data_IF_419303911872
#
_entry.id   IF_419303911872
#
_cell.length_a   1.000
_cell.length_b   1.000
_cell.length_c   1.000
_cell.angle_alpha   90.00
_cell.angle_beta   90.00
_cell.angle_gamma   90.00
#
_symmetry.space_group_name_H-M   'P 1'
#
loop_
_entity.id
_entity.type
_entity.pdbx_description
1 polymer ?
#
# COMPACT_ATOMS: atom_id res chain seq x y z
N UNK A 1 -23.83 -11.63 -6.61
CA UNK A 1 -23.00 -11.05 -7.43
C UNK A 1 -21.88 -11.88 -7.66
N UNK A 2 -20.95 -11.70 -8.99
CA UNK A 2 -19.76 -11.82 -8.88
C UNK A 2 -18.65 -10.76 -9.36
N UNK A 3 -17.69 -10.82 -8.11
CA UNK A 3 -16.63 -9.61 -8.19
C UNK A 3 -14.95 -10.36 -8.56
N UNK A 4 -14.76 -9.31 -9.42
CA UNK A 4 -13.25 -9.55 -10.05
C UNK A 4 -12.47 -8.77 -8.68
N UNK A 5 -11.49 -9.13 -8.18
CA UNK A 5 -10.42 -8.97 -7.76
C UNK A 5 -9.37 -9.07 -8.16
N UNK A 6 -8.31 -7.88 -9.14
CA UNK A 6 -7.04 -7.88 -10.07
C UNK A 6 -5.77 -7.71 -8.83
N UNK A 7 -5.22 -8.68 -8.64
CA UNK A 7 -3.81 -8.55 -7.78
C UNK A 7 -3.47 -10.02 -7.43
N UNK A 8 -2.10 -9.95 -6.54
CA UNK A 8 -2.16 -11.24 -5.55
C UNK A 8 -1.30 -11.36 -4.72
N UNK A 9 -1.24 -10.25 -3.60
CA UNK A 9 -0.66 -9.94 -2.46
C UNK A 9 -1.45 -10.14 -1.35
N UNK A 10 -0.74 -10.03 0.12
CA UNK A 10 -1.61 -9.91 0.98
C UNK A 10 -2.52 -9.08 1.15
N UNK A 11 -2.63 -7.81 0.54
CA UNK A 11 -3.50 -6.32 0.14
C UNK A 11 -4.71 -6.97 -0.06
N UNK A 12 -5.10 -7.97 -1.47
CA UNK A 12 -5.94 -8.65 -2.24
C UNK A 12 -6.34 -9.44 -1.39
N UNK A 13 -5.59 -10.12 -0.58
CA UNK A 13 -6.13 -11.43 0.06
C UNK A 13 -7.14 -10.76 1.36
N UNK A 14 -6.64 -9.87 2.08
CA UNK A 14 -7.35 -9.09 2.91
C UNK A 14 -8.81 -8.72 2.49
N UNK A 15 -8.56 -8.18 1.05
CA UNK A 15 -9.51 -7.16 0.47
C UNK A 15 -10.61 -8.36 0.07
N UNK A 16 -10.25 -9.38 -0.23
CA UNK A 16 -11.14 -10.78 -0.62
C UNK A 16 -11.74 -11.58 0.89
N UNK A 17 -11.21 -11.28 1.96
CA UNK A 17 -11.67 -11.88 2.92
C UNK A 17 -12.82 -11.06 3.35
N UNK A 18 -12.67 -9.68 3.07
CA UNK A 18 -13.71 -9.01 3.79
C UNK A 18 -14.84 -8.63 2.74
N UNK A 19 -14.88 -8.87 1.64
CA UNK A 19 -15.95 -9.14 0.82
C UNK A 19 -16.89 -9.97 0.66
N UNK A 20 -16.19 -11.40 1.42
CA UNK A 20 -16.60 -12.48 1.81
C UNK A 20 -17.74 -12.28 2.96
N UNK A 21 -17.63 -11.29 3.56
CA UNK A 21 -18.75 -11.25 4.68
C UNK A 21 -20.36 -10.91 4.37
N UNK A 22 -20.13 -10.53 3.09
CA UNK A 22 -21.56 -9.80 2.05
C UNK A 22 -21.87 -11.06 1.74
N UNK A 23 -23.46 -11.24 2.24
CA UNK A 23 -23.75 -12.39 1.69
C UNK A 23 -24.56 -12.39 0.20
N UNK A 24 -24.45 -11.14 -0.58
CA UNK A 24 -24.95 -11.08 -1.69
C UNK A 24 -23.67 -11.56 -3.06
N UNK A 25 -22.67 -11.66 -2.21
CA UNK A 25 -21.47 -12.02 -3.13
C UNK A 25 -21.39 -13.58 -3.61
N UNK A 26 -21.83 -14.08 -4.66
CA UNK A 26 -21.95 -15.37 -4.86
C UNK A 26 -20.90 -15.97 -5.32
N UNK A 27 -19.72 -15.45 -5.63
CA UNK A 27 -18.62 -16.12 -5.81
C UNK A 27 -17.39 -14.53 -6.10
N UNK A 28 -16.08 -14.88 -5.76
CA UNK A 28 -14.88 -13.80 -6.10
C UNK A 28 -14.14 -14.35 -6.71
N UNK A 29 -13.48 -14.14 -8.00
CA UNK A 29 -12.73 -14.54 -9.38
C UNK A 29 -11.64 -13.44 -8.90
N UNK A 30 -10.17 -13.77 -8.52
CA UNK A 30 -8.81 -13.39 -8.38
C UNK A 30 -8.02 -13.39 -9.26
N UNK A 31 -7.64 -12.16 -9.77
CA UNK A 31 -6.39 -12.82 -10.83
C UNK A 31 -5.32 -11.86 -10.61
N UNK A 32 -4.23 -12.85 -10.79
CA UNK A 32 -3.71 -13.59 -10.71
C UNK A 32 -3.94 -14.39 -9.88
N UNK A 33 -4.16 -14.24 -8.14
CA UNK A 33 -4.49 -14.86 -7.38
C UNK A 33 -2.89 -15.11 -6.61
N UNK A 34 -3.21 -16.04 -5.44
CA UNK A 34 -2.19 -16.97 -5.21
C UNK A 34 -2.53 -18.20 -4.27
N UNK A 35 -1.77 -18.94 -3.43
CA UNK A 35 -2.02 -20.26 -3.41
C UNK A 35 -2.99 -19.99 -1.58
N UNK A 36 -3.00 -19.26 -0.61
CA UNK A 36 -4.35 -18.85 -0.15
C UNK A 36 -5.51 -18.30 -0.14
N UNK A 37 -5.12 -17.32 -1.23
CA UNK A 37 -6.12 -16.83 -2.13
C UNK A 37 -7.46 -17.85 -2.69
N UNK A 38 -6.90 -18.80 -3.19
CA UNK A 38 -7.13 -19.86 -3.48
C UNK A 38 -7.99 -20.92 -2.77
N UNK A 39 -8.23 -20.39 -1.45
CA UNK A 39 -9.08 -21.32 -0.64
C UNK A 39 -9.72 -20.10 -0.39
N UNK A 40 -10.27 -19.08 -0.35
CA UNK A 40 -11.15 -17.80 -0.72
C UNK A 40 -12.10 -17.51 -1.85
N UNK A 41 -11.22 -17.78 -2.99
CA UNK A 41 -11.40 -17.24 -3.90
C UNK A 41 -11.07 -18.04 -5.33
N UNK A 42 -11.94 -18.13 -6.85
CA UNK A 42 -11.55 -18.67 -7.74
C UNK A 42 -10.54 -17.65 -8.52
N UNK A 43 -9.08 -18.32 -8.22
CA UNK A 43 -7.75 -17.99 -9.08
C UNK A 43 -7.72 -18.17 -10.15
N UNK A 44 -7.61 -16.93 -11.30
CA UNK A 44 -7.58 -17.17 -12.55
C UNK A 44 -6.10 -16.57 -12.94
N UNK A 45 -5.61 -17.54 -14.05
CA UNK A 45 -3.82 -16.94 -14.22
C UNK A 45 -3.51 -15.98 -15.37
N UNK A 46 -3.97 -14.90 -14.89
CA UNK A 46 -4.28 -14.00 -16.05
C UNK A 46 -3.17 -12.73 -15.24
N UNK A 47 -2.54 -12.14 -16.20
CA UNK A 47 -1.37 -11.17 -14.88
C UNK A 47 -1.75 -10.15 -15.04
N UNK A 48 -1.97 -9.25 -13.75
CA UNK A 48 -2.70 -8.02 -13.46
C UNK A 48 -2.55 -6.88 -14.74
N UNK A 49 -0.97 -6.94 -15.05
CA UNK A 49 -1.12 -5.97 -16.22
C UNK A 49 -1.19 -6.16 -17.65
N UNK A 50 -1.96 -7.50 -17.73
CA UNK A 50 -2.41 -7.85 -19.08
C UNK A 50 -3.89 -6.94 -19.56
N UNK A 51 -4.13 -6.29 -19.53
CA UNK A 51 -5.43 -5.41 -19.64
C UNK A 51 -6.56 -6.00 -20.88
N UNK A 52 -6.02 -6.32 -22.30
CA UNK A 52 -6.90 -7.14 -23.01
C UNK A 52 -7.40 -8.49 -22.30
N UNK A 53 -6.37 -9.57 -21.64
CA UNK A 53 -6.91 -10.66 -21.29
C UNK A 53 -7.91 -10.42 -20.11
N UNK A 54 -7.52 -9.51 -19.34
CA UNK A 54 -8.24 -9.10 -18.17
C UNK A 54 -9.54 -8.83 -18.36
N UNK A 55 -10.05 -7.91 -19.46
CA UNK A 55 -11.23 -7.40 -19.93
C UNK A 55 -12.07 -8.78 -20.56
N UNK A 56 -11.28 -9.41 -21.69
CA UNK A 56 -11.61 -10.77 -21.55
C UNK A 56 -12.19 -11.96 -20.59
N UNK A 57 -11.57 -12.02 -19.75
CA UNK A 57 -11.85 -12.60 -18.36
C UNK A 57 -12.84 -11.90 -17.59
N UNK A 58 -13.37 -10.61 -17.56
CA UNK A 58 -14.30 -10.29 -17.03
C UNK A 58 -15.56 -10.47 -17.81
N UNK A 59 -15.30 -9.97 -19.12
CA UNK A 59 -17.02 -10.31 -19.79
C UNK A 59 -17.05 -12.21 -19.96
N UNK A 60 -16.13 -12.81 -20.45
CA UNK A 60 -16.27 -14.30 -19.76
C UNK A 60 -16.67 -15.06 -18.55
N UNK A 61 -16.42 -14.63 -17.71
CA UNK A 61 -16.97 -14.84 -15.90
C UNK A 61 -18.25 -13.70 -16.00
N UNK A 62 -18.66 -13.06 -16.66
CA UNK A 62 -19.88 -12.21 -16.38
C UNK A 62 -19.96 -11.44 -15.12
N UNK A 63 -18.58 -10.80 -14.87
CA UNK A 63 -18.57 -10.11 -13.39
C UNK A 63 -19.16 -8.93 -13.60
N UNK A 64 -20.06 -8.86 -12.10
CA UNK A 64 -20.05 -7.68 -11.89
C UNK A 64 -20.19 -6.55 -11.76
N UNK A 65 -19.03 -6.33 -10.96
CA UNK A 65 -18.22 -5.23 -9.98
C UNK A 65 -16.77 -5.67 -10.17
N UNK A 66 -15.85 -4.77 -10.50
CA UNK A 66 -14.12 -4.87 -10.88
C UNK A 66 -13.27 -4.10 -9.52
N UNK A 67 -12.42 -4.85 -8.74
CA UNK A 67 -11.66 -4.20 -7.96
C UNK A 67 -10.02 -4.14 -7.98
N UNK A 68 -9.89 -2.92 -8.86
CA UNK A 68 -8.47 -2.82 -9.00
C UNK A 68 -7.34 -2.35 -7.72
N UNK A 69 -6.16 -3.68 -7.59
CA UNK A 69 -6.11 -2.84 -6.05
C UNK A 69 -4.10 -2.82 -6.28
N UNK A 70 -3.34 -3.19 -7.84
CA UNK A 70 -1.80 -2.60 -8.02
C UNK A 70 -2.36 -1.56 -8.48
N UNK A 71 -1.00 -0.93 -8.44
CA UNK A 71 -0.76 0.23 -8.91
C UNK A 71 -0.35 0.79 -10.19
N UNK A 72 0.36 -0.30 -11.23
CA UNK A 72 0.61 -0.27 -12.33
C UNK A 72 -0.82 -0.64 -12.96
N UNK A 73 -1.62 -1.61 -12.93
CA UNK A 73 -2.60 -1.63 -13.86
C UNK A 73 -3.52 -0.28 -13.42
N UNK A 74 -3.55 0.45 -12.52
CA UNK A 74 -4.57 1.50 -12.35
C UNK A 74 -3.86 2.62 -13.22
N UNK A 75 -2.23 2.45 -13.20
CA UNK A 75 -1.57 3.81 -13.77
C UNK A 75 -1.47 3.21 -15.25
N UNK A 76 -1.74 1.62 -15.69
CA UNK A 76 -1.99 1.40 -17.16
C UNK A 76 -3.40 1.70 -17.81
N UNK A 77 -4.64 1.94 -17.25
CA UNK A 77 -5.70 2.52 -17.04
C UNK A 77 -6.55 0.98 -17.20
N UNK A 78 -6.56 0.17 -16.48
CA UNK A 78 -7.37 -1.01 -16.34
C UNK A 78 -8.72 -0.43 -15.97
N UNK A 79 -9.11 0.39 -15.08
CA UNK A 79 -10.14 0.90 -14.52
C UNK A 79 -11.15 1.45 -16.19
N UNK A 80 -10.36 2.37 -16.44
CA UNK A 80 -10.84 2.92 -17.79
C UNK A 80 -11.41 2.23 -18.84
N UNK A 81 -10.72 1.55 -19.17
CA UNK A 81 -10.95 -0.13 -20.05
C UNK A 81 -12.21 -0.85 -19.69
N UNK A 82 -12.18 -1.26 -18.44
CA UNK A 82 -13.30 -1.76 -18.07
C UNK A 82 -14.65 -1.17 -17.63
N UNK A 83 -14.33 -0.23 -17.42
CA UNK A 83 -15.70 0.83 -17.68
C UNK A 83 -16.56 1.02 -18.85
N UNK A 84 -15.06 0.91 -20.17
CA UNK A 84 -15.59 1.56 -21.22
C UNK A 84 -16.41 0.14 -21.70
N UNK A 85 -16.62 -1.33 -21.06
CA UNK A 85 -16.66 -2.05 -21.19
C UNK A 85 -18.26 -2.43 -20.22
N UNK A 86 -18.84 -1.57 -19.74
CA UNK A 86 -19.83 -1.80 -18.72
C UNK A 86 -19.32 -1.97 -17.32
N UNK A 87 -18.22 -2.51 -17.14
CA UNK A 87 -18.06 -3.32 -15.73
C UNK A 87 -17.44 -2.11 -15.32
N UNK A 88 -18.32 -2.20 -13.94
CA UNK A 88 -18.48 -0.97 -12.88
C UNK A 88 -16.99 -1.44 -12.05
N UNK A 89 -16.03 -0.22 -11.74
CA UNK A 89 -15.14 -0.60 -10.85
C UNK A 89 -14.69 0.19 -9.60
N UNK A 90 -13.96 -0.56 -8.83
CA UNK A 90 -13.59 0.50 -7.75
C UNK A 90 -12.08 0.91 -7.85
N UNK A 91 -11.71 1.48 -7.72
CA UNK A 91 -10.47 2.42 -8.22
C UNK A 91 -10.00 3.81 -8.92
N UNK A 92 -9.62 4.21 -9.00
CA UNK A 92 -8.87 5.50 -10.03
C UNK A 92 -8.71 5.44 -11.23
N UNK A 93 -9.14 5.96 -12.46
CA UNK A 93 -8.51 5.84 -13.65
C UNK A 93 -6.91 6.31 -13.69
N UNK A 94 -6.92 6.00 -15.03
CA UNK A 94 -5.73 6.44 -15.53
C UNK A 94 -4.89 7.83 -15.33
N UNK A 95 -5.95 8.80 -15.55
CA UNK A 95 -5.77 10.36 -15.03
C UNK A 95 -5.35 10.76 -13.60
N UNK A 96 -6.23 9.64 -12.82
CA UNK A 96 -6.52 10.44 -10.85
C UNK A 96 -4.84 9.25 -10.58
N UNK A 97 -4.52 8.41 -11.23
CA UNK A 97 -3.77 7.12 -10.68
C UNK A 97 -2.35 8.08 -10.55
N UNK A 98 -2.09 8.99 -11.71
CA UNK A 98 -0.94 9.92 -11.97
C UNK A 98 -0.59 10.23 -10.38
N UNK A 99 -1.79 10.51 -9.72
CA UNK A 99 -0.71 11.04 -8.15
C UNK A 99 0.13 10.32 -7.21
N UNK A 100 0.61 8.71 -7.82
CA UNK A 100 1.06 7.90 -7.43
C UNK A 100 2.11 7.69 -8.48
N UNK A 101 2.13 7.63 -10.12
CA UNK A 101 3.05 7.54 -10.88
C UNK A 101 3.89 8.53 -11.33
N UNK A 102 3.73 9.77 -10.93
CA UNK A 102 4.65 10.54 -11.28
C UNK A 102 4.68 11.36 -9.75
N UNK A 103 5.81 11.25 -9.08
CA UNK A 103 6.40 12.04 -7.92
C UNK A 103 6.02 13.42 -7.72
N UNK A 104 6.89 13.72 -9.76
CA UNK A 104 6.76 15.06 -9.79
C UNK A 104 5.28 16.03 -10.09
N UNK A 105 4.46 15.26 -10.21
CA UNK A 105 3.42 15.60 -10.46
C UNK A 105 2.80 15.70 -9.33
N UNK A 106 2.85 14.91 -8.06
CA UNK A 106 2.17 14.94 -7.05
C UNK A 106 2.81 15.99 -6.20
N UNK A 107 3.85 16.23 -5.99
CA UNK A 107 5.06 17.59 -5.41
C UNK A 107 4.59 19.00 -5.96
N UNK A 108 4.34 18.99 -7.62
CA UNK A 108 3.68 20.18 -7.93
C UNK A 108 2.28 20.26 -7.79
N UNK A 109 1.36 19.36 -7.57
CA UNK A 109 -0.07 19.30 -7.02
C UNK A 109 0.19 20.18 -5.57
N UNK A 110 1.12 19.43 -4.51
CA UNK A 110 1.07 20.11 -3.35
C UNK A 110 1.77 21.14 -3.27
N UNK A 111 2.30 21.91 -3.69
CA UNK A 111 2.96 23.43 -3.95
C UNK A 111 2.04 24.57 -4.50
N UNK A 112 1.17 23.99 -5.83
CA UNK A 112 0.16 24.72 -6.55
C UNK A 112 -0.69 25.04 -5.58
N UNK A 113 -1.40 23.61 -4.43
CA UNK A 113 -2.68 24.24 -3.62
C UNK A 113 -2.18 24.31 -2.19
N UNK A 114 -0.89 24.36 -2.04
CA UNK A 114 -0.23 24.84 -0.46
C UNK A 114 -0.66 23.48 0.49
N UNK A 115 -0.73 22.38 0.01
CA UNK A 115 -0.86 21.14 0.39
C UNK A 115 0.67 21.22 1.10
N UNK A 116 0.61 20.46 2.68
CA UNK A 116 1.64 20.68 3.33
C UNK A 116 3.21 19.05 2.91
N UNK A 117 4.00 19.72 2.52
CA UNK A 117 5.17 18.66 2.02
C UNK A 117 6.41 18.87 2.49
N UNK A 118 7.46 18.25 1.88
CA UNK A 118 8.92 18.67 2.12
C UNK A 118 9.03 19.21 0.98
N UNK A 119 9.77 20.35 1.31
CA UNK A 119 10.86 21.45 0.50
C UNK A 119 11.63 20.17 -1.19
N UNK A 120 11.26 20.93 -1.87
CA UNK A 120 12.17 19.64 -3.07
C UNK A 120 12.38 20.95 -4.32
N UNK A 121 12.98 20.04 -5.05
CA UNK A 121 13.30 20.57 -6.44
C UNK A 121 12.99 19.56 -7.42
N UNK A 122 13.15 19.50 -8.71
CA UNK A 122 13.05 18.50 -9.91
C UNK A 122 14.25 19.15 -10.48
N UNK A 123 14.67 18.14 -11.29
CA UNK A 123 15.80 17.29 -12.11
C UNK A 123 15.38 16.86 -13.33
N UNK A 124 16.31 17.01 -14.63
CA UNK A 124 15.71 16.46 -16.15
C UNK A 124 17.34 16.31 -16.13
N UNK A 125 18.12 17.02 -15.68
CA UNK A 125 19.73 16.94 -15.68
C UNK A 125 20.59 16.41 -15.00
N UNK A 126 21.43 15.13 -14.91
CA UNK A 126 22.20 15.26 -13.67
C UNK A 126 23.42 16.19 -13.26
N UNK A 127 23.97 16.60 -13.83
CA UNK A 127 24.91 17.70 -13.96
C UNK A 127 23.84 18.76 -12.74
N UNK A 128 22.98 19.33 -13.29
CA UNK A 128 22.22 20.07 -12.38
C UNK A 128 21.62 19.90 -11.31
N UNK A 129 21.16 19.00 -10.77
CA UNK A 129 21.16 17.84 -9.61
C UNK A 129 22.21 17.94 -8.83
N UNK A 130 23.53 17.69 -9.49
CA UNK A 130 24.66 17.88 -8.63
C UNK A 130 24.85 18.83 -8.10
N UNK A 131 24.99 20.12 -9.24
CA UNK A 131 25.13 21.03 -8.67
C UNK A 131 23.93 22.09 -7.29
N UNK A 132 22.89 22.00 -7.83
CA UNK A 132 21.94 21.71 -6.74
C UNK A 132 22.30 21.06 -5.34
N UNK A 133 23.07 19.91 -5.33
CA UNK A 133 22.89 19.38 -3.82
C UNK A 133 24.01 19.99 -3.50
N UNK A 134 25.12 20.18 -4.14
CA UNK A 134 26.60 21.05 -3.54
C UNK A 134 26.25 22.60 -2.81
N UNK A 135 25.19 23.40 -3.71
CA UNK A 135 25.23 24.22 -3.71
C UNK A 135 23.80 24.53 -2.08
N UNK A 136 22.90 23.72 -1.70
CA UNK A 136 22.02 23.38 -0.41
C UNK A 136 22.83 22.98 0.40
N UNK A 137 23.76 22.40 0.15
CA UNK A 137 25.06 21.22 1.13
C UNK A 137 23.93 20.74 2.43
N UNK A 138 22.70 20.58 1.69
CA UNK A 138 21.67 20.48 3.34
C UNK A 138 21.62 18.43 3.32
N UNK A 139 21.82 17.67 4.30
CA UNK A 139 22.21 16.73 4.93
C UNK A 139 21.37 16.21 6.12
N UNK A 140 20.61 14.77 6.38
CA UNK A 140 20.58 14.00 5.18
C UNK A 140 19.82 14.88 4.03
N UNK A 141 19.63 14.10 2.68
CA UNK A 141 18.67 14.45 1.44
C UNK A 141 18.24 13.36 0.95
N UNK A 142 16.98 13.20 0.37
CA UNK A 142 16.37 12.45 -0.01
C UNK A 142 15.89 12.65 -2.28
N UNK A 143 16.84 11.62 -2.57
CA UNK A 143 16.32 11.53 -3.94
C UNK A 143 15.03 10.36 -4.33
N UNK A 144 14.65 11.04 -5.49
CA UNK A 144 13.34 10.17 -5.55
C UNK A 144 13.42 9.95 -7.08
N UNK A 145 13.44 9.20 -7.27
CA UNK A 145 12.90 8.33 -9.04
C UNK A 145 11.43 9.11 -9.81
N UNK A 146 11.25 9.45 -10.67
CA UNK A 146 10.30 10.29 -11.19
C UNK A 146 9.09 8.81 -11.56
N UNK A 147 8.20 8.24 -11.07
CA UNK A 147 7.76 6.57 -11.38
C UNK A 147 7.29 6.06 -10.52
N UNK A 148 6.90 4.50 -10.89
CA UNK A 148 6.53 3.52 -9.99
C UNK A 148 7.83 3.01 -10.23
N UNK A 149 8.45 2.57 -8.86
CA UNK A 149 9.62 1.98 -8.76
C UNK A 149 9.69 0.93 -7.31
N UNK A 150 8.29 0.35 -7.28
CA UNK A 150 8.19 -0.76 -5.94
C UNK A 150 8.76 -0.05 -5.19
N UNK A 151 8.79 1.07 -4.49
CA UNK A 151 9.55 1.52 -3.24
C UNK A 151 11.18 1.35 -3.29
N UNK A 152 11.42 0.99 -4.18
CA UNK A 152 12.92 0.96 -4.69
C UNK A 152 13.81 2.26 -5.39
N UNK A 153 13.02 2.84 -5.62
CA UNK A 153 13.22 4.51 -6.35
C UNK A 153 13.17 5.76 -5.47
N UNK A 154 14.00 5.55 -3.86
CA UNK A 154 13.74 6.35 -2.72
C UNK A 154 15.00 6.31 -2.15
N UNK A 155 16.14 7.27 -2.48
CA UNK A 155 17.81 7.04 -1.83
C UNK A 155 17.64 8.26 -0.73
N UNK A 156 17.89 7.70 0.42
CA UNK A 156 18.06 8.54 1.56
C UNK A 156 19.89 9.25 1.18
N UNK A 157 20.63 10.20 1.51
CA UNK A 157 21.62 10.20 1.15
C UNK A 157 22.31 11.01 2.46
N UNK A 158 23.40 10.27 3.06
CA UNK A 158 23.99 11.86 4.16
C UNK A 158 24.86 12.14 4.43
N UNK A 159 25.39 12.26 2.69
CA UNK A 159 26.56 12.86 2.37
C UNK A 159 26.50 13.47 1.08
N UNK A 160 27.42 14.73 0.54
CA UNK A 160 27.22 15.04 -0.48
C UNK A 160 27.76 13.87 -1.66
N UNK A 161 28.79 12.71 -1.12
CA UNK A 161 28.96 12.50 -2.27
C UNK A 161 27.92 11.18 -1.87
N UNK A 162 27.40 10.56 -1.04
CA UNK A 162 26.16 9.58 -1.56
C UNK A 162 25.32 10.06 -2.16
N UNK A 163 24.89 11.51 -2.55
CA UNK A 163 24.05 12.25 -2.72
C UNK A 163 24.72 12.24 -4.87
N UNK A 164 25.77 12.10 -5.27
CA UNK A 164 26.08 12.31 -6.48
C UNK A 164 26.20 10.71 -6.54
N UNK A 165 25.74 9.95 -5.72
CA UNK A 165 26.27 8.52 -6.54
C UNK A 165 25.13 8.54 -6.93
N UNK A 166 23.58 8.60 -5.61
CA UNK A 166 22.36 8.41 -6.07
C UNK A 166 21.89 9.46 -7.25
N UNK A 167 22.25 10.57 -7.56
CA UNK A 167 21.88 11.04 -8.62
C UNK A 167 22.32 10.28 -9.77
N UNK A 168 23.71 9.58 -10.00
CA UNK A 168 24.60 8.99 -11.11
C UNK A 168 23.79 7.13 -11.18
N UNK A 169 23.35 6.13 -10.34
CA UNK A 169 22.49 5.27 -9.78
C UNK A 169 20.70 5.64 -10.76
N UNK A 170 20.23 6.66 -10.32
CA UNK A 170 18.81 7.61 -10.69
C UNK A 170 18.77 7.26 -12.18
N UNK A 171 19.74 8.49 -12.78
CA UNK A 171 19.50 9.41 -13.61
C UNK A 171 20.66 8.65 -14.85
N UNK A 172 21.58 8.46 -14.44
CA UNK A 172 22.86 8.11 -15.46
C UNK A 172 22.59 6.53 -15.76
N UNK A 173 22.34 5.61 -14.82
CA UNK A 173 22.79 4.01 -14.98
C UNK A 173 21.34 3.60 -14.98
N UNK A 174 20.35 4.55 -15.22
CA UNK A 174 18.94 4.28 -15.65
C UNK A 174 18.45 2.50 -14.65
N UNK A 175 19.08 2.63 -13.30
CA UNK A 175 18.31 1.38 -12.62
C UNK A 175 16.94 1.12 -12.89
N UNK A 176 16.29 2.26 -12.64
CA UNK A 176 14.80 2.36 -12.76
C UNK A 176 14.23 2.95 -13.93
N UNK A 177 15.12 2.30 -15.61
CA UNK A 177 14.54 2.65 -16.62
C UNK A 177 13.97 4.48 -16.63
N UNK A 178 12.77 4.33 -17.53
CA UNK A 178 12.10 5.59 -17.52
C UNK A 178 11.63 6.47 -16.43
N UNK A 179 11.80 5.42 -15.16
CA UNK A 179 11.01 6.08 -14.01
C UNK A 179 12.95 7.39 -13.62
N UNK A 180 13.54 7.10 -13.82
CA UNK A 180 15.00 7.59 -13.79
C UNK A 180 15.12 8.93 -14.76
N UNK A 181 14.41 9.56 -15.21
CA UNK A 181 14.87 10.43 -16.35
C UNK A 181 14.51 11.65 -15.79
N UNK A 182 13.51 11.57 -14.75
CA UNK A 182 13.38 12.74 -13.50
C UNK A 182 14.08 12.73 -12.29
N UNK A 183 14.01 13.37 -11.47
CA UNK A 183 14.24 12.97 -10.13
C UNK A 183 13.40 14.21 -9.52
N UNK A 184 13.16 13.68 -8.48
CA UNK A 184 13.33 14.81 -7.20
C UNK A 184 13.72 14.77 -5.97
N UNK A 185 14.71 15.94 -5.63
CA UNK A 185 15.39 16.00 -4.50
C UNK A 185 14.38 16.92 -3.87
N UNK A 186 14.68 16.34 -2.28
CA UNK A 186 13.72 16.79 -1.10
C UNK A 186 14.37 17.04 0.03
N UNK A 187 14.01 17.69 1.06
CA UNK A 187 14.61 17.98 2.11
C UNK A 187 14.06 16.67 3.06
N UNK A 188 14.77 15.93 3.87
CA UNK A 188 14.65 15.04 4.85
C UNK A 188 13.54 15.22 6.06
N UNK A 189 13.21 14.77 6.33
CA UNK A 189 11.93 15.32 7.15
C UNK A 189 11.84 14.27 8.45
N UNK A 190 11.55 15.10 9.61
CA UNK A 190 12.12 13.88 11.22
C UNK A 190 10.62 14.07 11.71
N UNK A 191 10.18 12.56 12.32
CA UNK A 191 8.79 12.87 13.31
C UNK A 191 8.70 10.71 13.04
N UNK A 192 7.31 10.81 13.48
CA UNK A 192 6.48 9.36 13.25
C UNK A 192 5.87 9.53 12.01
N UNK A 193 6.07 8.51 11.24
CA UNK A 193 5.51 8.41 9.75
C UNK A 193 4.04 7.32 10.09
N UNK A 194 3.21 8.28 9.79
CA UNK A 194 1.65 7.28 9.85
C UNK A 194 0.75 7.16 7.93
N UNK A 195 0.04 6.32 8.33
CA UNK A 195 -0.07 6.17 7.09
C UNK A 195 -1.77 5.88 7.18
N UNK A 196 -2.10 6.82 6.54
CA UNK A 196 -4.08 7.24 6.68
C UNK A 196 -4.58 7.23 4.95
N UNK A 197 -5.26 5.88 5.52
CA UNK A 197 -6.18 5.36 3.91
C UNK A 197 -7.24 5.94 3.84
N UNK A 198 -7.73 6.97 2.67
CA UNK A 198 -9.06 7.10 2.13
C UNK A 198 -9.79 6.75 1.08
N UNK A 199 -11.33 6.55 1.57
CA UNK A 199 -12.30 6.34 0.60
C UNK A 199 -12.85 7.95 -0.09
N UNK A 200 -12.71 7.68 -1.19
CA UNK A 200 -12.95 9.16 -1.85
C UNK A 200 -13.86 8.69 -3.06
N UNK A 201 -14.61 9.30 -3.78
CA UNK A 201 -15.70 9.57 -4.35
C UNK A 201 -15.11 10.45 -5.75
N UNK A 202 -14.46 11.76 -5.38
CA UNK A 202 -13.88 12.21 -5.85
C UNK A 202 -14.47 14.06 -5.40
N UNK A 203 -15.74 14.22 -4.35
CA UNK A 203 -16.30 14.68 -3.35
C UNK A 203 -15.87 15.28 -1.85
N UNK A 204 -15.77 13.79 -1.42
CA UNK A 204 -15.87 13.90 -0.32
C UNK A 204 -14.22 13.35 -0.20
N UNK A 205 -13.86 12.72 1.06
CA UNK A 205 -12.84 11.97 1.73
C UNK A 205 -13.47 11.47 2.83
N UNK A 206 -13.43 10.12 3.15
CA UNK A 206 -13.50 9.54 4.34
C UNK A 206 -12.30 9.09 4.69
N UNK A 207 -11.52 9.34 5.53
CA UNK A 207 -10.43 8.91 6.38
C UNK A 207 -10.75 7.96 7.06
N UNK A 208 -9.99 6.24 6.59
CA UNK A 208 -10.09 5.13 7.58
C UNK A 208 -9.20 5.32 8.97
N UNK A 209 -9.17 4.05 9.50
CA UNK A 209 -7.74 3.95 10.89
C UNK A 209 -6.64 4.36 10.51
N UNK A 210 -5.85 5.03 10.99
CA UNK A 210 -4.63 5.37 10.93
C UNK A 210 -3.72 4.04 10.76
N UNK A 211 -2.90 3.98 10.59
CA UNK A 211 -2.16 2.90 10.61
C UNK A 211 0.09 3.41 10.56
N UNK A 212 0.46 2.36 10.84
CA UNK A 212 2.00 2.55 11.27
C UNK A 212 3.00 1.45 10.22
N UNK A 213 3.30 1.18 9.74
CA UNK A 213 3.87 0.73 8.95
C UNK A 213 5.56 0.60 9.18
N UNK A 214 6.25 -0.77 9.23
CA UNK A 214 7.68 -0.97 9.44
C UNK A 214 8.47 -1.05 8.26
N UNK A 215 9.00 -0.56 7.49
CA UNK A 215 9.29 -0.31 6.43
C UNK A 215 10.92 -0.91 6.34
N UNK A 216 11.53 -0.81 7.13
CA UNK A 216 13.01 -1.83 7.46
C UNK A 216 12.67 -3.46 7.63
N UNK A 217 13.89 -3.78 7.19
CA UNK A 217 14.00 -5.51 6.66
C UNK A 217 14.70 -6.14 8.23
N UNK A 218 15.18 -4.97 8.89
CA UNK A 218 15.89 -5.89 10.18
C UNK A 218 15.25 -5.36 11.34
N UNK A 219 14.80 -5.54 12.61
CA UNK A 219 15.04 -5.00 13.91
C UNK A 219 15.26 -3.38 14.14
N UNK A 220 15.05 -2.74 14.92
CA UNK A 220 16.01 -1.61 15.47
C UNK A 220 15.89 -0.56 14.19
N UNK A 221 14.80 -0.81 12.87
CA UNK A 221 14.71 0.21 11.81
C UNK A 221 15.44 -0.19 11.17
N UNK A 222 16.52 -1.53 11.42
CA UNK A 222 18.31 -1.34 10.58
C UNK A 222 17.88 -1.96 9.18
N UNK A 223 18.58 -2.15 8.13
CA UNK A 223 18.69 -3.30 6.84
C UNK A 223 18.52 -2.10 5.92
N UNK A 224 17.53 -2.50 4.71
CA UNK A 224 17.38 -1.88 3.45
C UNK A 224 16.27 -1.82 3.42
N UNK A 225 15.43 -0.51 2.82
CA UNK A 225 13.96 -0.59 3.02
C UNK A 225 13.27 -1.36 2.38
N UNK A 226 12.20 -1.68 3.03
CA UNK A 226 11.16 -3.01 1.97
C UNK A 226 9.46 -2.40 1.81
N UNK A 227 9.41 -3.35 1.13
CA UNK A 227 7.45 -2.82 0.89
C UNK A 227 6.91 -2.90 2.57
N UNK A 228 7.03 -2.67 3.45
CA UNK A 228 6.82 -3.69 4.92
C UNK A 228 6.90 -4.48 5.91
N UNK A 229 7.33 -4.36 7.03
CA UNK A 229 7.70 -5.66 7.34
C UNK A 229 6.88 -5.82 8.70
N UNK A 230 6.17 -4.95 8.89
CA UNK A 230 4.63 -5.18 9.65
C UNK A 230 3.84 -4.15 9.86
N UNK A 231 2.72 -3.53 10.43
CA UNK A 231 1.98 -2.99 10.68
C UNK A 231 0.96 -2.77 11.74
N UNK A 232 0.97 -1.63 12.16
CA UNK A 232 -0.23 -1.74 13.53
C UNK A 232 -1.57 -0.60 13.03
N UNK A 233 -2.50 -0.88 13.82
CA UNK A 233 -3.18 0.03 13.96
C UNK A 233 -4.21 0.07 15.51
N UNK A 234 -4.85 1.22 15.55
CA UNK A 234 -4.60 2.58 15.41
C UNK A 234 -3.06 2.86 15.33
N UNK A 235 -2.40 3.77 14.56
CA UNK A 235 -1.40 4.39 15.10
C UNK A 235 -1.56 5.42 16.47
N UNK A 236 -0.73 5.04 17.82
CA UNK A 236 -0.93 6.00 18.50
C UNK A 236 -0.53 7.53 18.30
N UNK A 237 0.21 7.60 17.41
CA UNK A 237 0.80 9.05 17.32
C UNK A 237 0.13 10.02 16.54
N UNK A 238 -1.44 9.55 15.98
CA UNK A 238 -2.37 10.00 15.50
C UNK A 238 -3.50 10.18 16.07
N UNK A 239 -3.38 11.59 16.75
CA UNK A 239 -4.32 12.07 17.67
C UNK A 239 -5.62 12.33 16.73
N UNK A 240 -6.60 12.93 17.59
CA UNK A 240 -8.02 13.60 17.16
C UNK A 240 -7.38 14.82 16.54
N UNK A 241 -6.49 15.87 17.56
CA UNK A 241 -5.98 17.17 16.57
C UNK A 241 -5.32 17.06 15.32
N UNK A 242 -4.15 16.03 15.57
CA UNK A 242 -3.21 15.80 14.14
C UNK A 242 -4.81 15.66 13.05
N UNK A 243 -5.81 14.26 13.36
CA UNK A 243 -6.62 14.19 12.26
C UNK A 243 -7.52 15.21 11.88
N UNK A 244 -7.68 15.93 12.69
CA UNK A 244 -8.55 17.31 12.45
C UNK A 244 -7.84 18.20 11.50
N UNK A 245 -6.33 18.52 11.52
CA UNK A 245 -5.51 18.85 10.45
C UNK A 245 -5.55 18.56 10.05
N UNK A 246 -5.18 17.08 9.40
CA UNK A 246 -4.52 16.72 8.60
C UNK A 246 -6.11 16.64 7.18
N UNK A 247 -7.42 16.74 7.80
CA UNK A 247 -8.79 16.32 7.34
C UNK A 247 -8.45 18.11 6.29
N UNK A 248 -8.65 19.39 7.46
CA UNK A 248 -8.16 20.62 6.72
C UNK A 248 -7.55 21.08 5.93
N UNK A 249 -6.05 20.65 6.05
CA UNK A 249 -5.22 21.23 5.19
C UNK A 249 -4.31 20.12 4.33
N UNK A 250 -4.72 18.59 4.26
CA UNK A 250 -4.35 17.79 3.81
C UNK A 250 -5.32 17.56 2.32
N UNK A 251 -6.14 16.25 3.77
CA UNK A 251 -7.02 15.46 2.63
C UNK A 251 -7.99 16.49 1.99
N UNK A 252 -9.10 16.85 2.60
CA UNK A 252 -9.82 17.98 1.33
C UNK A 252 -9.46 18.64 0.42
N UNK A 253 -8.09 19.18 0.67
CA UNK A 253 -7.49 20.40 0.00
C UNK A 253 -6.55 19.48 -1.76
N UNK A 254 -6.25 17.88 -1.18
CA UNK A 254 -5.80 16.86 -2.39
C UNK A 254 -6.87 16.24 -3.23
N UNK A 255 -7.73 16.02 -2.56
CA UNK A 255 -9.21 15.82 -3.24
C UNK A 255 -9.77 16.75 -3.95
N UNK A 256 -9.63 17.91 -3.76
CA UNK A 256 -10.27 19.21 -4.47
C UNK A 256 -9.16 19.84 -5.43
N UNK A 257 -8.24 19.73 -4.90
CA UNK A 257 -6.99 20.08 -5.81
C UNK A 257 -7.03 19.06 -7.19
N UNK A 258 -7.41 17.57 -7.35
CA UNK A 258 -7.53 16.42 -8.25
C UNK A 258 -8.28 17.27 -9.04
N UNK A 259 -9.43 17.81 -8.26
CA UNK A 259 -10.53 17.58 -8.96
C UNK A 259 -10.39 19.14 -9.98
N UNK A 260 -10.00 20.03 -9.48
CA UNK A 260 -9.35 20.90 -9.94
C UNK A 260 -8.53 21.07 -11.12
N UNK A 261 -7.70 20.27 -11.21
CA UNK A 261 -6.78 19.47 -12.47
C UNK A 261 -7.27 18.81 -13.48
N UNK A 262 -8.84 19.06 -13.13
CA UNK A 262 -9.83 17.41 -14.27
C UNK A 262 -9.53 16.55 -14.37
N UNK A 263 -8.88 15.62 -13.08
CA UNK A 263 -8.32 14.27 -12.37
C UNK A 263 -9.25 14.21 -11.10
N UNK A 264 -10.32 13.92 -11.34
CA UNK A 264 -11.18 13.90 -9.88
C UNK A 264 -10.81 12.10 -9.44
N UNK A 265 -10.70 12.08 -8.41
CA UNK A 265 -9.97 10.63 -7.67
C UNK A 265 -11.04 9.93 -6.68
N UNK A 266 -11.35 8.96 -7.51
CA UNK A 266 -12.44 7.71 -6.89
C UNK A 266 -11.47 6.23 -6.39
N UNK A 267 -12.08 6.30 -5.24
CA UNK A 267 -11.31 4.70 -4.79
C UNK A 267 -10.88 4.83 -3.22
N UNK A 268 -9.58 4.23 -3.19
CA UNK A 268 -8.84 4.51 -1.83
C UNK A 268 -7.66 5.29 -2.30
N UNK A 269 -7.52 6.41 -1.80
CA UNK A 269 -6.22 7.31 -1.57
C UNK A 269 -5.82 6.79 0.00
N UNK A 270 -4.30 6.23 -0.29
CA UNK A 270 -3.37 6.70 0.55
C UNK A 270 -2.39 8.08 0.77
N UNK A 271 -2.30 8.13 2.08
CA UNK A 271 -1.48 9.53 2.91
C UNK A 271 -0.65 9.21 3.04
N UNK A 272 0.60 9.26 2.90
CA UNK A 272 2.11 8.82 3.80
C UNK A 272 2.48 10.18 4.44
N UNK A 273 1.92 9.92 5.69
CA UNK A 273 2.53 11.00 6.40
C UNK A 273 3.57 11.49 7.27
N UNK A 274 4.56 12.05 7.31
CA UNK A 274 5.03 12.81 8.42
C UNK A 274 4.76 13.78 9.22
N UNK A 275 4.72 13.32 10.97
CA UNK A 275 4.17 14.13 11.78
C UNK A 275 5.45 15.09 12.37
N UNK A 276 5.68 15.86 11.59
CA UNK A 276 6.92 16.56 12.15
C UNK A 276 6.62 17.66 12.93
N UNK A 277 7.52 18.48 13.95
CA UNK A 277 7.08 19.63 14.95
C UNK A 277 6.16 21.02 14.48
N UNK A 278 6.47 20.82 12.96
CA UNK A 278 5.77 22.19 12.44
C UNK A 278 4.51 21.70 12.56
N UNK A 279 3.86 20.22 12.36
CA UNK A 279 2.94 19.56 11.57
C UNK A 279 2.61 18.56 10.92
N UNK A 280 1.44 17.72 10.39
CA UNK A 280 1.97 17.09 9.20
C UNK A 280 2.17 17.44 8.19
N UNK A 281 2.63 16.76 7.45
CA UNK A 281 3.62 16.50 6.18
C UNK A 281 2.75 15.80 5.50
N UNK A 282 2.59 16.00 4.15
CA UNK A 282 2.68 14.44 3.34
C UNK A 282 4.15 14.42 2.59
N UNK A 283 4.49 13.01 2.37
CA UNK A 283 6.44 12.12 2.12
C UNK A 283 5.51 11.73 0.66
N UNK A 284 3.96 10.94 0.81
CA UNK A 284 4.36 10.64 -0.59
C UNK A 284 2.81 9.85 -0.82
N UNK A 285 1.96 9.90 -1.70
CA UNK A 285 0.60 9.43 -2.00
C UNK A 285 0.31 7.95 -2.47
N UNK A 286 -0.41 7.02 -2.46
CA UNK A 286 -0.74 5.96 -3.12
C UNK A 286 -2.14 6.08 -3.53
N UNK A 287 -2.37 5.63 -4.96
CA UNK A 287 -3.75 5.76 -5.49
C UNK A 287 -4.35 4.88 -5.31
N UNK A 288 -4.56 3.77 -4.34
CA UNK A 288 -4.80 2.52 -3.80
C UNK A 288 -4.39 1.86 -2.54
N UNK A 289 -4.67 0.89 -1.85
CA UNK A 289 -5.10 0.37 -0.72
C UNK A 289 -3.50 0.29 -0.66
N UNK A 290 -3.25 0.22 0.57
CA UNK A 290 -1.33 -0.21 1.17
C UNK A 290 -1.25 -1.50 1.62
N UNK A 291 -0.10 -1.98 1.37
CA UNK A 291 0.15 -3.30 1.90
C UNK A 291 1.63 -3.35 2.57
N UNK A 292 1.92 -3.68 3.74
CA UNK A 292 0.55 -4.64 4.67
C UNK A 292 -0.39 -3.29 5.57
N UNK A 293 -0.85 -2.63 5.54
CA UNK A 293 -1.45 -1.50 5.84
C UNK A 293 -3.08 -2.00 6.21
N UNK A 294 -3.31 -2.57 4.69
CA UNK A 294 -4.74 -3.26 4.60
C UNK A 294 -5.18 -4.15 5.54
N UNK A 295 -4.11 -5.28 5.82
CA UNK A 295 -4.03 -5.62 6.97
C UNK A 295 -4.26 -5.79 7.75
N UNK A 296 -4.12 -4.79 8.77
CA UNK A 296 -4.60 -4.04 9.94
C UNK A 296 -5.79 -2.98 9.91
N UNK A 297 -5.97 -2.25 8.55
CA UNK A 297 -7.12 -1.56 8.41
C UNK A 297 -8.31 -1.70 8.45
N UNK A 298 -8.51 -3.04 7.20
CA UNK A 298 -9.95 -3.80 7.05
C UNK A 298 -10.22 -4.72 8.25
N UNK A 299 -9.80 -5.36 8.80
CA UNK A 299 -10.36 -6.33 10.09
C UNK A 299 -11.15 -5.50 11.14
N UNK A 300 -10.41 -4.32 11.05
CA UNK A 300 -10.93 -3.19 12.12
C UNK A 300 -12.51 -2.23 11.31
N UNK A 301 -12.78 -2.56 10.28
CA UNK A 301 -13.74 -2.21 9.53
C UNK A 301 -15.19 -2.84 10.07
N UNK A 302 -16.55 -2.43 10.11
CA UNK A 302 -17.82 -2.86 10.63
C UNK A 302 -18.71 -2.82 9.31
N UNK A 303 -18.21 -1.25 8.40
CA UNK A 303 -19.47 -1.36 7.36
C UNK A 303 -18.78 -2.19 6.16
N UNK A 304 -20.12 -2.87 5.63
CA UNK A 304 -19.67 -3.70 4.45
C UNK A 304 -19.27 -3.41 3.35
N UNK A 305 -17.68 -4.19 3.03
CA UNK A 305 -16.78 -3.20 2.02
C UNK A 305 -16.92 -3.02 0.74
N UNK A 306 -18.16 -4.07 0.26
CA UNK A 306 -19.04 -4.00 -0.90
C UNK A 306 -19.55 -2.77 -1.26
N UNK A 307 -20.22 -2.62 -0.14
CA UNK A 307 -21.34 -1.53 -0.27
C UNK A 307 -20.53 -0.15 -0.01
N UNK A 308 -19.25 0.69 0.55
CA UNK A 308 -18.48 1.40 0.49
C UNK A 308 -17.93 1.13 -0.94
N UNK A 309 -17.17 0.55 -1.52
CA UNK A 309 -16.96 0.66 -2.63
C UNK A 309 -18.17 1.00 -3.80
N UNK A 310 -19.13 0.39 -3.84
CA UNK A 310 -20.15 0.93 -5.05
C UNK A 310 -20.84 2.09 -4.72
N UNK A 311 -20.94 2.78 -3.33
CA UNK A 311 -20.82 4.54 -3.19
C UNK A 311 -19.94 5.09 -3.35
N UNK A 312 -18.51 4.59 -3.55
CA UNK A 312 -17.29 5.51 -3.92
C UNK A 312 -17.64 5.14 -5.81
N UNK A 313 -17.82 4.31 -6.41
CA UNK A 313 -18.08 4.49 -7.84
C UNK A 313 -19.47 5.07 -8.40
N UNK A 314 -20.63 4.87 -8.09
CA UNK A 314 -21.88 5.61 -7.89
C UNK A 314 -21.97 7.48 -7.20
N UNK A 315 -20.80 7.69 -6.65
CA UNK A 315 -20.29 9.07 -6.39
C UNK A 315 -21.56 9.05 -5.31
N UNK A 316 -21.42 8.31 -3.83
CA UNK A 316 -23.02 8.53 -2.42
C UNK A 316 -22.12 8.16 -1.72
N UNK A 317 -20.98 8.28 -1.48
CA UNK A 317 -19.96 8.30 -0.27
C UNK A 317 -20.59 8.99 0.59
N UNK A 318 -21.02 10.24 0.39
CA UNK A 318 -21.65 11.14 1.20
C UNK A 318 -23.04 10.68 1.67
N UNK A 319 -23.49 9.46 1.42
CA UNK A 319 -24.59 8.83 1.71
C UNK A 319 -24.67 8.15 3.11
N UNK A 320 -23.07 7.71 3.17
CA UNK A 320 -22.64 6.38 4.57
C UNK A 320 -22.05 7.05 5.26
N UNK A 321 -22.55 6.34 6.68
CA UNK A 321 -21.81 6.28 7.30
C UNK A 321 -20.73 5.01 7.51
N UNK A 322 -19.69 5.31 7.56
CA UNK A 322 -18.99 4.20 8.07
C UNK A 322 -18.40 3.75 9.15
N UNK A 323 -18.47 3.17 9.39
CA UNK A 323 -18.16 2.40 11.50
C UNK A 323 -17.06 1.51 11.55
N UNK A 324 -16.56 1.71 12.31
CA UNK A 324 -15.23 1.25 13.01
C UNK A 324 -15.38 0.07 14.05
N UNK A 325 -13.96 -0.95 14.42
CA UNK A 325 -13.90 -1.42 15.51
C UNK A 325 -12.96 -0.36 16.82
N UNK A 326 -14.14 -0.37 17.39
CA UNK A 326 -13.02 -0.01 18.92
C UNK A 326 -11.97 -1.21 19.21
N UNK A 327 -11.08 -1.01 18.34
CA UNK A 327 -10.09 -1.87 18.41
C UNK A 327 -8.68 -1.66 18.03
N UNK A 328 -8.10 -2.68 17.94
CA UNK A 328 -6.52 -2.22 17.67
C UNK A 328 -6.40 -3.61 16.94
N UNK A 329 -5.36 -3.57 15.62
CA UNK A 329 -4.67 -4.52 15.01
C UNK A 329 -3.00 -4.70 14.80
N UNK A 330 -2.77 -5.90 14.66
CA UNK A 330 -1.40 -5.85 14.52
C UNK A 330 -1.29 -6.87 13.47
N UNK A 331 -0.42 -6.44 12.48
CA UNK A 331 0.29 -7.10 11.19
C UNK A 331 1.77 -7.59 11.25
N UNK A 332 2.65 -8.77 11.43
CA UNK A 332 3.86 -9.17 11.69
C UNK A 332 3.79 -10.19 9.70
N UNK A 333 4.89 -9.44 9.13
CA UNK A 333 5.01 -10.19 7.73
C UNK A 333 6.24 -11.11 7.86
N UNK A 334 5.97 -12.06 7.64
CA UNK A 334 7.12 -13.99 7.34
C UNK A 334 6.98 -13.53 5.77
N UNK A 335 8.81 -13.43 5.62
CA UNK A 335 9.29 -13.07 4.52
C UNK A 335 10.09 -13.94 4.64
N UNK A 336 10.66 -14.45 3.44
CA UNK A 336 12.07 -15.49 2.71
C UNK A 336 13.34 -14.87 2.90
N UNK A 337 14.36 -15.56 3.51
CA UNK A 337 15.35 -15.01 4.35
C UNK A 337 16.55 -14.37 2.52
N UNK A 338 16.94 -13.12 3.11
CA UNK A 338 17.33 -12.41 1.63
C UNK A 338 16.34 -11.60 1.30
N UNK A 339 15.48 -11.31 1.50
CA UNK A 339 14.34 -10.37 1.02
C UNK A 339 14.98 -8.76 1.89
N UNK A 340 14.81 -7.98 1.24
CA UNK A 340 14.53 -7.62 -0.04
C UNK A 340 15.45 -7.40 -1.20
N UNK A 341 16.56 -7.96 -1.02
CA UNK A 341 17.43 -8.74 -2.46
C UNK A 341 17.16 -9.77 -2.98
N UNK A 342 17.95 -10.80 -3.17
CA UNK A 342 17.93 -12.63 -3.77
C UNK A 342 17.36 -12.81 -2.69
N UNK A 343 16.29 -13.68 -3.17
CA UNK A 343 16.02 -14.76 -1.93
C UNK A 343 15.31 -16.11 -2.79
N UNK A 344 15.35 -16.91 -2.07
CA UNK A 344 14.54 -18.37 -2.69
C UNK A 344 13.33 -18.95 -2.36
N UNK A 345 12.63 -19.33 -3.62
CA UNK A 345 10.78 -19.49 -3.20
C UNK A 345 10.95 -21.61 -3.38
N UNK A 346 10.00 -21.89 -3.34
CA UNK A 346 9.31 -23.25 -3.38
C UNK A 346 9.86 -23.73 -1.83
N UNK A 347 9.78 -23.32 -0.54
CA UNK A 347 10.14 -23.73 0.36
C UNK A 347 8.53 -24.29 1.15
N UNK A 348 8.59 -25.24 1.19
CA UNK A 348 6.90 -25.98 2.21
C UNK A 348 6.95 -24.73 3.39
N UNK A 349 5.64 -24.58 3.44
CA UNK A 349 5.31 -23.76 4.73
C UNK A 349 4.31 -24.83 5.41
N UNK A 350 5.34 -24.93 6.65
CA UNK A 350 4.15 -25.71 7.32
C UNK A 350 3.57 -24.97 9.10
N UNK A 351 2.68 -25.54 9.77
CA UNK A 351 1.68 -25.26 10.46
C UNK A 351 0.59 -24.31 10.20
N UNK A 352 0.11 -24.55 9.42
CA UNK A 352 -0.82 -24.03 8.55
C UNK A 352 -2.02 -24.61 8.17
N UNK A 353 -3.31 -24.93 8.10
CA UNK A 353 -4.76 -25.75 8.20
C UNK A 353 -4.81 -25.88 6.47
N UNK A 354 -5.67 -26.61 6.40
CA UNK A 354 -6.06 -27.16 4.94
C UNK A 354 -6.78 -25.79 4.53
N UNK A 355 -7.15 -24.69 5.02
CA UNK A 355 -7.35 -23.31 4.72
C UNK A 355 -6.28 -22.22 4.10
N UNK A 356 -5.10 -22.67 4.60
CA UNK A 356 -3.55 -21.58 4.86
C UNK A 356 -3.82 -20.74 6.31
N UNK A 357 -4.90 -21.19 7.22
CA UNK A 357 -4.85 -20.07 8.39
C UNK A 357 -4.17 -20.91 10.08
N UNK A 358 -3.92 -20.29 10.40
CA UNK A 358 -4.15 -20.50 11.83
C UNK A 358 -4.51 -20.03 12.90
N UNK A 359 -5.61 -20.81 13.99
CA UNK A 359 -6.40 -21.03 15.04
C UNK A 359 -6.21 -19.34 15.55
N UNK A 360 -7.25 -18.29 15.77
CA UNK A 360 -6.98 -17.64 16.66
C UNK A 360 -6.25 -15.73 16.01
N UNK A 361 -5.91 -16.42 14.88
CA UNK A 361 -5.24 -14.98 14.08
C UNK A 361 -6.36 -15.36 12.69
N UNK A 362 -5.58 -14.15 11.55
CA UNK A 362 -5.65 -14.29 10.39
C UNK A 362 -4.56 -14.53 9.54
N UNK A 363 -4.67 -15.26 9.03
CA UNK A 363 -3.21 -15.06 7.48
C UNK A 363 -3.67 -15.13 6.23
N UNK A 364 -2.65 -13.85 6.08
CA UNK A 364 -2.84 -12.97 4.75
C UNK A 364 -1.57 -13.52 3.83
N UNK A 365 -2.24 -14.31 2.65
CA UNK A 365 -1.00 -15.10 1.69
C UNK A 365 -0.94 -14.09 1.03
N UNK A 366 0.52 -13.54 0.56
CA UNK A 366 1.47 -13.01 -0.12
C UNK A 366 1.90 -13.88 -1.14
N UNK A 367 3.47 -14.09 -1.11
CA UNK A 367 4.19 -14.61 -2.04
C UNK A 367 4.08 -16.18 -1.50
N UNK A 368 2.58 -16.78 -1.83
CA UNK A 368 2.58 -18.32 -1.73
C UNK A 368 2.15 -18.73 -2.79
N UNK A 369 2.07 -20.20 -3.21
CA UNK A 369 1.83 -20.90 -4.31
C UNK A 369 0.89 -22.12 -3.52
N UNK A 370 0.01 -23.01 -3.78
CA UNK A 370 -0.78 -24.01 -3.32
C UNK A 370 -0.34 -25.24 -4.23
N UNK A 371 0.38 -26.54 -4.19
CA UNK A 371 0.89 -27.60 -5.15
C UNK A 371 0.80 -28.80 -4.02
N UNK A 372 0.11 -29.79 -4.66
CA UNK A 372 0.21 -30.73 -4.20
C UNK A 372 -0.46 -31.35 -2.49
N UNK A 373 -1.72 -30.25 -2.47
CA UNK A 373 -1.73 -30.11 -0.87
C UNK A 373 -0.90 -29.17 0.03
N UNK A 374 -0.23 -28.92 -0.57
CA UNK A 374 0.59 -28.20 0.15
C UNK A 374 1.16 -26.29 0.42
N UNK A 375 1.68 -25.84 1.07
CA UNK A 375 1.80 -24.16 0.72
C UNK A 375 3.18 -24.01 0.06
N UNK A 376 4.04 -23.46 -0.29
CA UNK A 376 5.03 -23.20 -0.62
C UNK A 376 5.11 -21.39 -0.83
N UNK A 377 6.19 -21.09 -0.55
CA UNK A 377 6.74 -19.72 -0.75
C UNK A 377 6.92 -19.50 -2.06
N UNK A 378 6.61 -18.34 -2.59
CA UNK A 378 6.52 -18.24 -4.08
C UNK A 378 7.19 -16.59 -4.15
N UNK A 379 6.99 -15.96 -2.91
CA UNK A 379 7.40 -14.71 -3.11
C UNK A 379 8.66 -13.89 -2.02
N UNK A 380 8.78 -12.54 -1.53
CA UNK A 380 9.73 -12.12 -1.06
C UNK A 380 9.17 -12.07 0.40
N UNK A 381 7.81 -11.24 0.24
CA UNK A 381 7.13 -11.19 1.62
C UNK A 381 5.81 -12.53 1.30
N UNK A 382 5.85 -13.53 2.21
CA UNK A 382 5.26 -14.96 2.07
C UNK A 382 4.16 -14.68 3.08
N UNK A 383 4.04 -14.44 4.39
CA UNK A 383 2.51 -14.26 4.88
C UNK A 383 2.52 -13.16 5.92
N UNK A 384 1.04 -12.53 6.03
CA UNK A 384 1.11 -11.65 7.09
C UNK A 384 0.35 -12.30 8.16
N UNK A 385 0.86 -12.49 9.16
CA UNK A 385 0.39 -12.94 10.22
C UNK A 385 -0.67 -11.79 11.69
N UNK A 386 -1.71 -11.61 11.34
CA UNK A 386 -2.84 -10.04 12.10
C UNK A 386 -3.93 -10.87 12.86
N UNK A 387 -3.71 -10.07 13.55
CA UNK A 387 -4.35 -10.23 14.90
C UNK A 387 -5.08 -9.14 15.47
N UNK A 388 -6.22 -9.27 16.03
CA UNK A 388 -7.01 -8.40 16.81
C UNK A 388 -7.88 -8.19 17.84
N UNK A 389 -7.15 -7.08 18.88
CA UNK A 389 -7.48 -7.07 20.42
C UNK A 389 -8.18 -5.79 20.85
N UNK A 390 -8.38 -6.04 21.83
CA UNK A 390 -8.96 -4.35 22.74
C UNK A 390 -8.02 -3.71 22.42
N UNK A 391 -6.61 -4.08 22.86
CA UNK A 391 -5.44 -3.47 22.72
C UNK A 391 -4.34 -3.79 21.65
N UNK A 392 -3.29 -2.87 21.45
CA UNK A 392 -1.88 -3.23 20.35
C UNK A 392 -1.42 -4.05 20.83
N UNK A 393 -0.96 -3.87 22.40
CA UNK A 393 -0.23 -4.83 23.05
C UNK A 393 -0.83 -6.08 22.90
N UNK A 394 -2.18 -6.19 23.33
CA UNK A 394 -2.39 -7.70 23.14
C UNK A 394 -2.92 -8.68 21.52
N UNK A 395 -3.14 -7.35 20.75
CA UNK A 395 -2.87 -7.91 18.88
C UNK A 395 -1.47 -8.45 18.38
N UNK A 396 -0.43 -7.26 19.33
CA UNK A 396 0.95 -7.45 18.93
C UNK A 396 1.52 -9.33 19.45
N UNK A 397 1.06 -8.97 20.96
CA UNK A 397 1.32 -10.12 21.99
C UNK A 397 0.91 -11.70 21.32
N UNK A 398 -0.41 -11.41 20.49
CA UNK A 398 -1.10 -12.91 19.86
C UNK A 398 -0.75 -12.85 18.48
N UNK A 399 -0.25 -11.86 17.61
CA UNK A 399 0.42 -12.50 16.68
C UNK A 399 1.93 -12.67 16.78
N UNK A 400 2.73 -12.51 17.43
CA UNK A 400 4.29 -13.28 17.58
C UNK A 400 4.27 -14.69 18.59
N UNK A 401 2.84 -14.80 19.17
CA UNK A 401 2.40 -16.06 19.93
C UNK A 401 2.25 -17.35 18.76
N UNK A 402 1.43 -16.74 17.32
CA UNK A 402 1.02 -17.69 16.66
C UNK A 402 2.25 -17.83 15.23
N UNK A 403 2.98 -16.93 15.11
CA UNK A 403 4.06 -16.71 14.41
C UNK A 403 5.36 -18.60 14.55
N UNK A 404 4.93 -18.74 16.24
CA UNK A 404 5.62 -19.60 16.40
C UNK A 404 5.38 -21.14 15.72
N UNK A 405 4.29 -20.93 15.15
CA UNK A 405 3.13 -22.22 14.96
C UNK A 405 3.40 -22.38 13.65
N UNK A 406 4.09 -21.59 12.66
CA UNK A 406 4.59 -21.32 11.38
C UNK A 406 5.75 -21.59 10.69
N UNK A 407 6.41 -22.52 9.96
CA UNK A 407 7.80 -22.75 9.61
C UNK A 407 8.28 -22.98 7.71
N UNK A 408 9.23 -22.32 7.44
CA UNK A 408 9.83 -22.70 6.00
C UNK A 408 11.05 -22.27 6.34
N UNK A 409 11.52 -22.83 5.65
CA UNK A 409 13.13 -22.76 5.59
C UNK A 409 13.60 -20.91 4.91
N UNK A 410 14.76 -20.63 6.13
CA UNK A 410 15.05 -19.28 6.09
C UNK A 410 14.22 -18.12 5.67
N UNK A 411 13.18 -19.07 6.75
CA UNK A 411 11.45 -17.88 7.39
C UNK A 411 12.55 -16.45 8.09
N UNK A 412 11.94 -15.26 7.83
CA UNK A 412 12.90 -13.83 8.14
C UNK A 412 11.46 -12.96 8.93
N UNK A 413 11.30 -12.46 9.88
CA UNK A 413 10.62 -11.61 10.05
C UNK A 413 11.22 -10.68 11.34
N UNK A 414 10.54 -9.38 11.55
CA UNK A 414 11.14 -8.41 12.46
C UNK A 414 10.30 -8.94 13.72
N UNK A 415 11.36 -8.88 15.15
CA UNK A 415 11.01 -9.00 16.50
C UNK A 415 10.07 -7.50 17.22
N UNK A 416 10.61 -6.72 16.69
CA UNK A 416 10.36 -5.58 17.25
C UNK A 416 9.09 -4.56 16.71
N UNK A 417 8.19 -5.04 15.73
CA UNK A 417 6.80 -4.26 15.49
C UNK A 417 6.10 -3.69 16.52
N UNK A 418 5.48 -2.64 16.59
CA UNK A 418 5.29 -1.81 17.53
C UNK A 418 5.92 -1.31 18.95
N UNK A 419 7.25 -1.86 18.63
CA UNK A 419 7.82 -2.08 19.97
C UNK A 419 8.26 -0.28 20.61
N UNK A 420 8.05 0.25 19.67
CA UNK A 420 8.74 2.02 19.64
C UNK A 420 7.24 2.79 20.40
N UNK A 421 6.15 2.29 20.24
CA UNK A 421 4.96 2.52 20.77
C UNK A 421 4.33 1.91 21.96
N UNK A 422 4.29 0.96 22.30
CA UNK A 422 4.14 0.17 23.61
C UNK A 422 4.58 0.23 24.87
N UNK A 423 6.37 1.29 24.29
CA UNK A 423 7.03 0.97 25.48
C UNK A 423 7.01 3.17 26.25
N UNK A 424 5.76 3.38 25.07
CA UNK A 424 5.60 5.04 25.91
C UNK A 424 4.19 5.16 26.30
#
# INVERSE_FOLDING_TARGET
MKILVIGSGGREHAIIRKLKENPTIEEIICAPGNGGIAADAKCINVSAIDLANMVELAKNEKVDFCVVTPDDPLAMGMVDILEMEGIPCFGPNANAAIIESSKVFAKNLMKKYQIPTAGYAVFSDAQEAINYIRTENRYPTVLKADGLALGKGVLIAQTEEEAVQAVNELMVDQAFGQAGKQIVIEEFMTGPEVSVLAFTDGHVVVPMVSSMDHKRALDNDEGLNTGGMGTIAPSPFYTKEIADTCMKTIFLPTVEAMKQEGRPFKGCLYFGLMLTPEGPRVVEYNCRFGDPETQVVLPLLKTDLLTIMRAVHDEKLSELMIEWEDKACACVILASGGYPQKYHKGYEISGLDDYGQVEGVTIYHAGTAWKDGKYYTNGGRVLGVSAVSDTLEQALQLSYEKIKEIQFTDMHYCTDIGRKVVKQ
#
